data_IF_419123291995
#
_entry.id   IF_419123291995
#
_cell.length_a   1.000
_cell.length_b   1.000
_cell.length_c   1.000
_cell.angle_alpha   90.00
_cell.angle_beta   90.00
_cell.angle_gamma   90.00
#
_symmetry.space_group_name_H-M   'P 1'
#
loop_
_entity.id
_entity.type
_entity.pdbx_description
1 polymer ?
#
# COMPACT_ATOMS: atom_id res chain seq x y z
N UNK A 1 37.10 -52.60 -22.84
CA UNK A 1 35.43 -52.40 -22.65
C UNK A 1 35.02 -50.99 -22.17
N UNK A 2 34.64 -50.49 -22.95
CA UNK A 2 33.38 -49.01 -22.47
C UNK A 2 32.40 -49.24 -22.53
N UNK A 3 31.56 -49.21 -20.96
CA UNK A 3 30.15 -49.15 -20.64
C UNK A 3 29.49 -47.86 -20.79
N UNK A 4 28.93 -47.81 -22.09
CA UNK A 4 28.06 -46.56 -22.25
C UNK A 4 27.40 -46.20 -21.12
N UNK A 5 27.15 -44.54 -20.60
CA UNK A 5 26.03 -44.66 -19.94
C UNK A 5 25.09 -44.24 -20.32
N UNK A 6 23.86 -44.61 -19.85
CA UNK A 6 22.19 -44.31 -19.77
C UNK A 6 21.56 -44.04 -18.56
N UNK A 7 21.75 -42.50 -18.71
CA UNK A 7 21.30 -41.64 -17.35
C UNK A 7 20.10 -41.03 -18.37
N UNK A 8 18.68 -42.13 -18.38
CA UNK A 8 18.18 -41.03 -19.01
C UNK A 8 17.55 -40.71 -17.93
N UNK A 9 17.34 -38.98 -17.95
CA UNK A 9 16.24 -38.06 -17.00
C UNK A 9 15.00 -37.82 -17.39
N UNK A 10 14.17 -38.04 -17.17
CA UNK A 10 12.66 -37.84 -17.29
C UNK A 10 12.60 -36.85 -16.78
N UNK A 11 12.47 -35.30 -17.40
CA UNK A 11 11.80 -34.21 -16.86
C UNK A 11 10.02 -34.57 -16.79
N UNK A 12 9.38 -33.89 -15.47
CA UNK A 12 7.83 -33.95 -15.16
C UNK A 12 7.88 -32.11 -14.92
N UNK A 13 7.04 -31.90 -16.09
CA UNK A 13 6.82 -30.65 -15.44
C UNK A 13 5.72 -30.64 -14.65
N UNK A 14 5.91 -29.78 -13.41
CA UNK A 14 4.99 -29.06 -12.94
C UNK A 14 4.41 -27.89 -12.36
N UNK A 15 3.03 -28.32 -13.49
CA UNK A 15 1.92 -26.45 -13.22
C UNK A 15 1.04 -26.58 -12.04
N UNK A 16 2.14 -25.35 -11.36
CA UNK A 16 1.26 -24.74 -9.69
C UNK A 16 0.54 -23.84 -10.18
N UNK A 17 -1.06 -23.95 -10.25
CA UNK A 17 -2.38 -22.91 -10.47
C UNK A 17 -2.26 -22.18 -8.92
N UNK A 18 -2.58 -21.19 -9.38
CA UNK A 18 -3.56 -20.44 -8.53
C UNK A 18 -4.58 -20.22 -7.95
N UNK A 19 -4.62 -20.54 -6.42
CA UNK A 19 -5.95 -20.76 -5.81
C UNK A 19 -6.86 -19.77 -6.55
N UNK A 20 -8.25 -19.90 -7.50
CA UNK A 20 -8.63 -18.54 -8.31
C UNK A 20 -9.94 -18.39 -7.21
N UNK A 21 -10.18 -19.11 -6.02
CA UNK A 21 -10.91 -18.38 -4.51
C UNK A 21 -10.14 -17.55 -3.55
N UNK A 22 -8.83 -17.22 -3.75
CA UNK A 22 -7.67 -16.49 -3.42
C UNK A 22 -8.27 -14.74 -3.75
N UNK A 23 -8.51 -13.97 -2.58
CA UNK A 23 -9.15 -13.00 -2.99
C UNK A 23 -7.79 -11.77 -3.22
N UNK A 24 -7.99 -10.51 -4.37
CA UNK A 24 -6.95 -10.19 -4.76
C UNK A 24 -7.77 -8.46 -3.99
N UNK A 25 -6.62 -7.85 -3.06
CA UNK A 25 -6.54 -6.29 -3.01
C UNK A 25 -6.02 -5.59 -4.25
N UNK A 26 -7.34 -4.54 -4.43
CA UNK A 26 -6.54 -3.57 -5.09
C UNK A 26 -6.72 -2.38 -4.43
N UNK A 27 -5.58 -1.60 -3.95
CA UNK A 27 -5.63 -0.15 -3.55
C UNK A 27 -6.42 1.05 -4.54
N UNK A 28 -7.42 1.86 -3.88
CA UNK A 28 -7.47 2.96 -4.70
C UNK A 28 -6.84 4.01 -4.42
N UNK A 29 -6.52 4.49 -5.93
CA UNK A 29 -5.52 5.98 -5.90
C UNK A 29 -4.14 5.54 -5.60
N UNK A 30 -3.52 6.02 -5.01
CA UNK A 30 -1.39 5.85 -5.53
C UNK A 30 -1.43 5.14 -4.06
N UNK A 31 -0.65 4.35 -4.57
CA UNK A 31 0.59 3.72 -3.40
C UNK A 31 1.75 4.50 -2.82
N UNK A 32 2.16 6.00 -3.68
CA UNK A 32 2.86 6.16 -2.97
C UNK A 32 2.24 7.57 -2.79
N UNK A 33 1.78 8.20 -1.82
CA UNK A 33 1.37 9.34 -1.29
C UNK A 33 2.17 10.56 -1.08
N UNK A 34 1.83 11.90 -1.82
CA UNK A 34 2.55 13.07 -1.14
C UNK A 34 1.59 13.98 -0.29
N UNK A 35 1.61 13.86 0.94
CA UNK A 35 0.64 14.82 1.74
C UNK A 35 1.21 16.16 2.36
N UNK A 36 0.41 17.16 2.43
CA UNK A 36 0.69 18.24 2.87
C UNK A 36 0.40 17.93 4.66
N UNK A 37 1.23 18.45 5.35
CA UNK A 37 1.90 18.25 6.65
C UNK A 37 0.64 19.64 7.38
N UNK A 38 -0.34 19.41 8.23
CA UNK A 38 -1.53 20.09 9.15
C UNK A 38 -2.84 19.99 8.22
N UNK A 39 -2.77 19.03 7.32
CA UNK A 39 -4.16 19.17 6.34
C UNK A 39 -4.39 17.73 7.01
N UNK A 40 -5.95 17.04 7.28
CA UNK A 40 -6.19 15.91 7.00
C UNK A 40 -6.20 15.43 6.08
N UNK A 41 -5.30 14.31 6.57
CA UNK A 41 -5.19 12.79 5.35
C UNK A 41 -6.49 12.01 5.10
N UNK A 42 -7.26 11.86 4.13
CA UNK A 42 -8.29 11.40 3.83
C UNK A 42 -7.62 9.47 3.18
N UNK A 43 -7.40 8.74 3.89
CA UNK A 43 -7.34 7.42 3.15
C UNK A 43 -8.16 6.94 2.32
N UNK A 44 -8.22 6.87 1.01
CA UNK A 44 -8.98 6.02 -0.19
C UNK A 44 -8.95 5.00 -0.33
N UNK A 45 -8.56 3.77 0.36
CA UNK A 45 -8.96 2.42 0.71
C UNK A 45 -8.38 1.82 0.02
N UNK A 46 -8.82 0.38 -0.10
CA UNK A 46 -8.71 -0.60 -0.83
C UNK A 46 -10.14 -1.56 -1.27
N UNK A 47 -9.78 -2.40 -2.08
CA UNK A 47 -11.31 -2.81 -2.53
C UNK A 47 -10.96 -4.21 -2.93
N UNK A 48 -11.37 -5.29 -1.95
CA UNK A 48 -11.07 -6.48 -2.41
C UNK A 48 -11.80 -7.05 -3.62
N UNK A 49 -11.33 -7.90 -4.38
CA UNK A 49 -12.04 -8.96 -5.86
C UNK A 49 -11.72 -10.13 -5.88
N UNK A 50 -12.28 -10.87 -6.95
CA UNK A 50 -12.35 -12.20 -6.62
C UNK A 50 -11.22 -12.52 -7.95
N UNK A 51 -11.13 -13.54 -8.51
CA UNK A 51 -9.95 -14.07 -9.31
C UNK A 51 -10.52 -13.34 -11.10
N UNK A 52 -12.06 -13.26 -11.11
CA UNK A 52 -12.59 -12.17 -12.39
C UNK A 52 -12.80 -11.32 -11.80
N UNK A 53 -11.85 -10.27 -11.20
CA UNK A 53 -12.31 -8.96 -10.86
C UNK A 53 -13.71 -8.35 -10.82
N UNK A 54 -14.69 -9.14 -9.79
CA UNK A 54 -15.82 -8.55 -9.46
C UNK A 54 -14.90 -7.89 -8.12
N UNK A 55 -16.16 -7.07 -7.71
CA UNK A 55 -16.17 -6.87 -6.14
C UNK A 55 -16.45 -7.54 -5.00
N UNK A 56 -15.69 -7.57 -4.22
CA UNK A 56 -16.24 -8.28 -2.90
C UNK A 56 -16.68 -7.50 -1.62
N UNK A 57 -17.58 -7.84 -0.82
CA UNK A 57 -17.81 -6.97 0.71
C UNK A 57 -16.25 -6.16 1.08
N UNK A 58 -16.34 -5.28 0.93
CA UNK A 58 -14.48 -4.10 1.40
C UNK A 58 -15.07 -3.76 2.75
N UNK A 59 -16.38 -4.39 3.50
CA UNK A 59 -16.37 -4.06 5.25
C UNK A 59 -15.27 -4.59 6.01
N UNK A 60 -15.11 -5.76 5.47
CA UNK A 60 -13.97 -7.37 6.10
C UNK A 60 -12.53 -6.08 5.61
N UNK A 61 -12.18 -5.46 5.22
CA UNK A 61 -11.15 -4.71 4.63
C UNK A 61 -10.56 -4.41 6.27
N UNK A 62 -9.33 -5.24 6.59
CA UNK A 62 -8.53 -4.34 7.76
C UNK A 62 -7.23 -3.37 7.41
N UNK A 63 -7.39 -2.37 8.09
CA UNK A 63 -6.22 -1.21 8.13
C UNK A 63 -5.72 -1.17 9.13
N UNK A 64 -4.03 -1.29 8.91
CA UNK A 64 -3.30 -1.26 10.27
C UNK A 64 -2.04 -0.42 9.76
N UNK A 65 -1.85 0.62 11.20
CA UNK A 65 -0.94 2.12 10.65
C UNK A 65 -2.07 3.29 10.72
N UNK A 66 -1.40 4.21 10.98
CA UNK A 66 -2.04 5.59 10.74
C UNK A 66 -0.99 6.51 10.48
N UNK A 67 -1.18 7.91 9.78
CA UNK A 67 -1.00 8.77 9.19
C UNK A 67 -0.97 9.47 9.89
N UNK A 68 -0.04 10.35 10.69
CA UNK A 68 -0.05 11.53 11.55
C UNK A 68 0.42 12.47 10.96
N UNK A 69 -0.47 13.29 10.33
CA UNK A 69 -0.64 14.25 8.85
C UNK A 69 -0.01 16.04 9.55
N UNK A 70 0.48 15.63 10.79
CA UNK A 70 0.81 16.66 11.73
C UNK A 70 1.93 16.69 11.72
N UNK A 71 2.91 15.81 11.77
CA UNK A 71 4.19 15.07 11.76
C UNK A 71 4.80 14.82 10.36
N UNK A 72 6.05 15.84 9.84
CA UNK A 72 6.41 15.49 8.94
C UNK A 72 7.67 13.52 9.19
N UNK A 73 7.14 12.80 8.13
CA UNK A 73 7.33 11.68 8.14
C UNK A 73 7.16 10.97 7.01
N UNK A 74 7.66 9.52 7.09
CA UNK A 74 6.75 8.50 6.19
C UNK A 74 6.50 7.85 6.73
N UNK A 75 4.62 7.27 6.54
CA UNK A 75 3.69 6.23 7.36
C UNK A 75 3.34 5.19 6.76
N UNK A 76 3.16 4.07 6.95
CA UNK A 76 2.91 3.24 5.99
C UNK A 76 1.57 2.58 6.82
N UNK A 77 0.36 2.27 5.67
CA UNK A 77 -0.95 1.30 5.54
C UNK A 77 -0.51 0.49 5.30
N UNK A 78 -1.10 -0.74 5.74
CA UNK A 78 -1.14 -2.00 5.45
C UNK A 78 -2.54 -2.50 5.73
N UNK A 79 -3.43 -3.32 4.53
CA UNK A 79 -4.50 -3.27 4.04
C UNK A 79 -4.63 -4.74 3.84
N UNK A 80 -5.38 -5.84 5.17
CA UNK A 80 -5.45 -7.04 4.64
C UNK A 80 -6.71 -7.42 5.14
N UNK A 81 -7.22 -8.58 3.99
CA UNK A 81 -8.67 -9.20 3.74
C UNK A 81 -8.43 -10.55 4.10
N UNK A 82 -9.80 -11.07 4.37
CA UNK A 82 -10.19 -12.54 4.51
C UNK A 82 -11.40 -12.16 4.16
N UNK A 83 -11.52 -13.53 2.90
CA UNK A 83 -12.82 -13.43 2.25
C UNK A 83 -13.89 -14.45 3.41
N UNK A 84 -14.62 -14.66 3.46
CA UNK A 84 -15.94 -15.63 3.99
C UNK A 84 -15.62 -17.01 3.91
N UNK A 85 -14.88 -17.50 3.07
CA UNK A 85 -14.18 -18.75 2.80
C UNK A 85 -13.00 -19.12 3.76
N UNK A 86 -12.67 -18.21 3.92
CA UNK A 86 -11.18 -18.01 5.24
C UNK A 86 -10.21 -17.77 4.28
N UNK A 87 -9.67 -17.31 2.88
CA UNK A 87 -9.14 -16.97 2.43
C UNK A 87 -8.46 -15.90 2.55
N UNK A 88 -6.69 -15.71 2.58
CA UNK A 88 -6.39 -14.73 2.75
C UNK A 88 -5.61 -13.73 1.76
N UNK A 89 -6.19 -12.40 1.06
CA UNK A 89 -5.33 -11.67 0.23
C UNK A 89 -4.11 -11.75 0.68
N UNK A 90 -2.93 -11.17 -0.49
CA UNK A 90 -1.82 -10.76 -0.26
C UNK A 90 -2.02 -9.60 0.08
N UNK A 91 -1.25 -8.82 1.19
CA UNK A 91 -1.62 -7.20 1.87
C UNK A 91 -0.74 -6.68 1.00
N UNK A 92 -1.29 -5.86 0.78
CA UNK A 92 -1.34 -4.33 0.09
C UNK A 92 -0.81 -3.13 1.22
N UNK A 93 0.06 -2.43 0.46
CA UNK A 93 0.55 -1.31 1.57
C UNK A 93 0.56 -0.14 0.63
N UNK A 94 0.20 1.19 1.43
CA UNK A 94 -0.04 2.73 0.97
C UNK A 94 1.17 3.29 1.67
N UNK A 95 2.11 3.76 1.20
CA UNK A 95 3.07 5.01 1.88
C UNK A 95 2.68 5.77 1.17
N UNK A 96 2.76 7.21 2.90
CA UNK A 96 2.28 8.37 2.85
C UNK A 96 3.53 9.36 3.33
N UNK A 97 4.21 10.18 2.86
CA UNK A 97 4.90 10.93 2.98
C UNK A 97 5.04 12.34 3.34
N UNK A 98 4.27 12.21 4.49
CA UNK A 98 4.53 13.93 4.96
C UNK A 98 5.19 14.63 5.35
N UNK A 99 4.89 16.02 4.14
CA UNK A 99 5.58 16.87 3.85
C UNK A 99 5.39 18.31 4.06
N UNK A 100 6.34 19.56 4.31
CA UNK A 100 5.77 20.42 4.43
C UNK A 100 5.77 21.37 2.78
N UNK A 101 5.26 21.78 2.34
CA UNK A 101 5.33 22.19 0.87
C UNK A 101 4.81 23.84 1.05
N UNK A 102 3.86 24.46 1.41
CA UNK A 102 3.74 25.19 2.16
C UNK A 102 5.43 26.25 2.34
N UNK A 103 5.76 26.87 1.31
CA UNK A 103 6.92 27.93 1.14
C UNK A 103 6.70 28.62 2.54
N UNK A 104 7.46 29.01 3.68
CA UNK A 104 7.70 29.63 4.41
C UNK A 104 7.83 31.31 3.66
N UNK A 105 6.61 32.02 3.51
CA UNK A 105 7.26 33.32 2.67
C UNK A 105 8.25 34.06 3.64
N UNK A 106 9.54 33.62 3.45
CA UNK A 106 10.17 35.16 3.67
C UNK A 106 11.10 35.40 2.41
N UNK A 107 10.64 36.23 1.58
CA UNK A 107 10.84 37.67 0.42
C UNK A 107 11.15 38.91 1.22
N UNK A 108 12.01 38.75 1.77
CA UNK A 108 12.61 40.10 2.02
C UNK A 108 12.22 41.11 2.98
N UNK A 109 13.62 41.35 3.92
CA UNK A 109 13.18 42.61 4.91
C UNK A 109 12.35 43.67 3.97
N UNK A 110 11.26 43.90 5.07
CA UNK A 110 10.19 44.96 5.07
C UNK A 110 10.05 44.98 6.37
N UNK A 111 10.63 46.11 7.58
CA UNK A 111 10.58 46.52 8.84
C UNK A 111 9.14 46.26 9.23
N UNK A 112 9.78 45.39 10.20
CA UNK A 112 8.95 45.14 11.65
C UNK A 112 7.72 44.56 11.94
N UNK A 113 7.92 43.65 12.39
CA UNK A 113 6.43 42.84 12.98
C UNK A 113 6.02 41.48 12.38
N UNK A 114 5.94 40.74 12.46
CA UNK A 114 4.73 39.80 12.53
C UNK A 114 5.97 38.34 12.34
N UNK A 115 5.35 37.01 13.19
CA UNK A 115 4.15 37.13 14.23
C UNK A 115 4.61 35.72 15.29
N UNK A 116 3.99 35.27 15.88
CA UNK A 116 4.05 34.57 17.46
C UNK A 116 4.48 33.53 17.17
N UNK A 117 4.89 32.28 17.99
CA UNK A 117 5.24 30.69 17.97
C UNK A 117 3.90 29.92 18.45
N UNK A 118 3.51 29.06 17.73
CA UNK A 118 2.23 28.24 18.35
C UNK A 118 2.36 28.12 19.70
N UNK A 119 0.82 28.30 19.87
CA UNK A 119 0.15 28.12 21.19
C UNK A 119 -0.19 26.64 20.98
#
# INVERSE_FOLDING_TARGET
>A
MKVAGNTSTISRTVIVETDPTVPILHLQGDRQVTHEAGTPFEDPGAIPKDSRDNPLDDTQVIVSGAVDHTLLGNYRLTYNFTNTEGKDAVPVQRNVTVVDTQSGWYSGWVSGSCCRPLG
#
